data_IF_688225391073
#
_entry.id   IF_688225391073
#
_cell.length_a   1.000
_cell.length_b   1.000
_cell.length_c   1.000
_cell.angle_alpha   90.00
_cell.angle_beta   90.00
_cell.angle_gamma   90.00
#
_symmetry.space_group_name_H-M   'P 1'
#
loop_
_entity.id
_entity.type
_entity.pdbx_description
1 polymer ?
#
# COMPACT_ATOMS: atom_id res chain seq x y z
N UNK A 1 -9.66 11.13 -4.63
CA UNK A 1 -9.13 11.13 -6.08
C UNK A 1 -8.61 9.66 -6.04
N UNK A 2 -8.29 8.84 -5.35
CA UNK A 2 -8.08 7.45 -5.40
C UNK A 2 -8.89 6.48 -5.96
N UNK A 3 -10.30 6.67 -5.11
CA UNK A 3 -11.61 5.97 -5.84
C UNK A 3 -12.00 5.65 -7.11
N UNK A 4 -11.62 6.93 -7.61
CA UNK A 4 -11.56 7.26 -9.07
C UNK A 4 -10.66 6.38 -10.21
N UNK A 5 -9.82 6.15 -9.54
CA UNK A 5 -8.64 5.70 -10.26
C UNK A 5 -9.23 4.03 -10.68
N UNK A 6 -10.02 3.25 -9.61
CA UNK A 6 -10.95 2.04 -9.76
C UNK A 6 -11.52 2.11 -10.83
N UNK A 7 -11.99 3.41 -11.18
CA UNK A 7 -13.58 3.11 -12.43
C UNK A 7 -12.87 3.02 -14.01
N UNK A 8 -11.45 3.57 -13.73
CA UNK A 8 -10.97 3.43 -15.09
C UNK A 8 -9.94 2.20 -15.68
N UNK A 9 -9.84 1.43 -14.60
CA UNK A 9 -9.30 -0.47 -14.59
C UNK A 9 -10.03 -0.97 -15.02
N UNK A 10 -9.32 -2.17 -15.94
CA UNK A 10 -10.37 -3.14 -16.36
C UNK A 10 -11.01 -3.86 -15.68
N UNK A 11 -12.37 -4.28 -15.64
CA UNK A 11 -12.55 -5.64 -15.40
C UNK A 11 -11.74 -6.61 -14.40
N UNK A 12 -12.56 -7.05 -13.41
CA UNK A 12 -12.11 -8.31 -12.99
C UNK A 12 -11.83 -9.76 -13.89
N UNK A 13 -11.60 -10.20 -13.98
CA UNK A 13 -11.70 -11.80 -14.91
C UNK A 13 -12.08 -12.86 -14.02
N UNK A 14 -12.40 -13.38 -14.48
CA UNK A 14 -13.00 -14.61 -13.11
C UNK A 14 -12.24 -15.60 -12.36
N UNK A 15 -10.87 -15.72 -12.90
CA UNK A 15 -9.69 -16.09 -12.35
C UNK A 15 -9.83 -14.72 -11.11
N UNK A 16 -8.79 -14.12 -11.75
CA UNK A 16 -8.54 -12.70 -10.67
C UNK A 16 -9.84 -12.20 -9.25
N UNK A 17 -11.47 -12.65 -9.66
CA UNK A 17 -12.04 -12.69 -8.89
C UNK A 17 -12.30 -14.13 -7.39
N UNK A 18 -11.88 -14.71 -8.45
CA UNK A 18 -11.84 -16.45 -7.55
C UNK A 18 -10.08 -16.12 -6.55
N UNK A 19 -9.33 -15.72 -7.17
CA UNK A 19 -8.00 -15.10 -6.06
C UNK A 19 -8.15 -14.09 -5.40
N UNK A 20 -8.81 -12.87 -5.51
CA UNK A 20 -9.59 -12.18 -4.39
C UNK A 20 -10.68 -12.87 -3.21
N UNK A 21 -11.42 -13.34 -3.66
CA UNK A 21 -12.61 -13.59 -2.91
C UNK A 21 -11.61 -14.88 -2.03
N UNK A 22 -10.85 -15.58 -2.52
CA UNK A 22 -10.04 -16.58 -1.41
C UNK A 22 -9.20 -15.66 -0.65
N UNK A 23 -8.64 -14.62 -0.82
CA UNK A 23 -7.76 -13.70 0.10
C UNK A 23 -8.73 -13.11 0.93
N UNK A 24 -9.51 -12.33 0.84
CA UNK A 24 -11.05 -11.88 1.34
C UNK A 24 -10.97 -12.95 2.37
N UNK A 25 -11.95 -14.00 1.96
CA UNK A 25 -12.54 -15.36 2.89
C UNK A 25 -11.15 -15.17 4.08
N UNK A 26 -10.23 -15.64 3.62
CA UNK A 26 -8.99 -15.69 4.78
C UNK A 26 -8.82 -14.92 5.78
N UNK A 27 -9.15 -13.94 4.97
CA UNK A 27 -8.53 -12.13 6.27
C UNK A 27 -10.19 -11.89 6.98
N UNK A 28 -11.51 -12.64 6.45
CA UNK A 28 -12.64 -12.97 6.88
C UNK A 28 -13.43 -11.57 6.72
N UNK A 29 -13.07 -11.07 5.91
CA UNK A 29 -13.53 -9.80 5.05
C UNK A 29 -14.46 -9.70 4.18
N UNK A 30 -15.25 -11.06 3.46
CA UNK A 30 -16.50 -11.07 2.45
C UNK A 30 -17.48 -10.06 3.08
N UNK A 31 -17.85 -10.31 4.45
CA UNK A 31 -18.83 -9.58 4.40
C UNK A 31 -20.12 -9.81 4.11
N UNK A 32 -20.90 -10.90 3.86
CA UNK A 32 -21.30 -11.49 3.62
C UNK A 32 -21.39 -11.83 1.89
N UNK A 33 -20.52 -11.13 1.23
CA UNK A 33 -20.27 -11.28 -0.54
C UNK A 33 -19.61 -12.68 -0.78
N UNK A 34 -20.26 -13.60 -1.95
CA UNK A 34 -20.58 -14.55 -2.44
C UNK A 34 -18.72 -14.82 -3.07
N UNK A 35 -19.15 -13.71 -3.76
CA UNK A 35 -17.59 -13.33 -4.32
C UNK A 35 -17.04 -11.84 -4.49
N UNK A 36 -16.16 -11.84 -4.68
CA UNK A 36 -15.66 -10.04 -4.81
C UNK A 36 -15.53 -10.11 -6.70
N UNK A 37 -16.50 -8.43 -6.79
CA UNK A 37 -16.44 -8.78 -8.37
C UNK A 37 -15.41 -7.58 -8.49
N UNK A 38 -15.40 -6.59 -7.69
CA UNK A 38 -14.75 -5.11 -8.07
C UNK A 38 -13.52 -5.29 -7.36
N UNK A 39 -12.84 -4.29 -8.58
CA UNK A 39 -11.17 -4.54 -8.24
C UNK A 39 -10.56 -3.57 -6.61
N UNK A 40 -10.05 -4.51 -5.56
CA UNK A 40 -9.80 -3.49 -3.97
C UNK A 40 -9.00 -2.27 -4.34
N UNK A 41 -9.79 -0.97 -3.38
CA UNK A 41 -9.11 0.16 -3.08
C UNK A 41 -8.81 -0.13 -2.00
N UNK A 42 -7.53 0.01 -1.47
CA UNK A 42 -6.89 -0.15 -0.15
C UNK A 42 -6.49 1.12 0.58
N UNK A 43 -7.11 2.17 1.15
CA UNK A 43 -7.02 3.20 1.66
C UNK A 43 -6.00 2.93 3.09
N UNK A 44 -4.81 2.40 3.67
CA UNK A 44 -4.13 2.55 5.32
C UNK A 44 -4.29 3.86 5.57
N UNK A 45 -4.31 3.94 7.24
CA UNK A 45 -4.05 5.44 7.48
C UNK A 45 -2.65 5.32 7.55
N UNK A 46 -2.22 6.24 7.58
CA UNK A 46 -0.02 6.43 7.56
C UNK A 46 0.44 5.85 8.97
N UNK A 47 -1.09 5.70 10.37
CA UNK A 47 -0.06 5.09 11.88
C UNK A 47 -0.47 3.70 11.41
N UNK A 48 -0.52 3.13 10.09
CA UNK A 48 -0.72 1.64 10.02
C UNK A 48 0.35 1.12 10.75
N UNK A 49 0.93 0.11 10.91
CA UNK A 49 1.78 -0.72 11.21
C UNK A 49 2.15 -1.33 10.25
N UNK A 50 3.77 -1.82 10.17
CA UNK A 50 4.06 -3.04 9.39
C UNK A 50 3.43 -4.29 9.65
N UNK A 51 3.21 -5.15 10.54
CA UNK A 51 2.33 -6.13 10.47
C UNK A 51 1.02 -6.05 9.73
N UNK A 52 0.17 -4.89 10.20
CA UNK A 52 -1.23 -4.67 8.92
C UNK A 52 -0.91 -4.47 7.57
N UNK A 53 0.04 -3.94 7.29
CA UNK A 53 0.86 -3.45 6.07
C UNK A 53 0.77 -5.21 5.32
N UNK A 54 1.64 -5.75 5.79
CA UNK A 54 2.41 -7.50 5.29
C UNK A 54 1.22 -8.31 5.86
N UNK A 55 0.33 -8.34 6.56
CA UNK A 55 -0.11 -9.33 7.58
C UNK A 55 0.54 -10.08 8.51
N UNK A 56 -0.16 -11.21 8.74
CA UNK A 56 0.80 -12.19 9.89
C UNK A 56 -0.21 -11.66 11.14
N UNK A 57 0.95 -12.30 12.08
CA UNK A 57 0.00 -11.81 13.34
C UNK A 57 -0.07 -13.39 14.52
N UNK A 58 -0.96 -13.09 15.83
CA UNK A 58 -1.52 -14.72 16.07
C UNK A 58 -1.89 -15.82 15.55
N UNK A 59 -3.22 -15.20 14.91
CA UNK A 59 -3.76 -15.70 13.73
C UNK A 59 -3.01 -15.46 11.90
N UNK A 60 -2.71 -15.87 11.75
CA UNK A 60 -1.96 -15.41 9.72
C UNK A 60 -2.99 -15.25 9.19
N UNK A 61 -3.15 -13.84 8.77
CA UNK A 61 -3.99 -13.00 7.99
C UNK A 61 -3.30 -12.26 7.02
N UNK A 62 -4.12 -12.08 6.22
CA UNK A 62 -3.53 -11.21 5.00
C UNK A 62 -3.27 -9.49 5.21
N UNK A 63 -2.13 -9.15 4.99
CA UNK A 63 -2.41 -7.77 5.25
C UNK A 63 -2.87 -6.51 4.45
N UNK A 64 -2.71 -5.50 4.08
CA UNK A 64 -3.21 -4.42 3.39
C UNK A 64 -2.90 -4.51 2.27
N UNK A 65 -1.61 -5.05 1.50
CA UNK A 65 -1.00 -5.08 0.31
C UNK A 65 -1.53 -6.08 -0.06
N UNK A 66 -1.64 -7.29 0.42
CA UNK A 66 -2.73 -8.70 -0.04
C UNK A 66 -4.04 -8.10 -0.50
N UNK A 67 -4.65 -7.37 0.40
CA UNK A 67 -6.14 -7.08 0.27
C UNK A 67 -5.84 -6.39 -0.96
N UNK A 68 -5.12 -5.47 -1.26
CA UNK A 68 -5.17 -4.47 -2.01
C UNK A 68 -4.10 -5.63 -3.45
N UNK A 69 -4.73 -6.72 -3.57
CA UNK A 69 -3.91 -7.80 -5.21
C UNK A 69 -4.69 -7.15 -6.12
N UNK A 70 -4.36 -7.39 -7.27
CA UNK A 70 -5.24 -6.75 -8.61
C UNK A 70 -5.44 -5.34 -8.54
N UNK A 71 -5.27 -4.80 -7.18
CA UNK A 71 -6.50 -3.57 -7.34
C UNK A 71 -5.27 -2.13 -6.95
N UNK A 72 -5.87 -1.46 -5.55
CA UNK A 72 -5.05 0.02 -5.55
C UNK A 72 -4.51 0.19 -4.60
N UNK A 73 -3.14 -0.19 -3.77
CA UNK A 73 -3.51 0.22 -2.55
C UNK A 73 -2.78 1.74 -2.69
N UNK A 74 -3.48 2.57 -2.02
CA UNK A 74 -3.40 4.22 -2.03
C UNK A 74 -3.18 4.78 -0.66
N UNK A 75 -1.80 5.07 -0.69
CA UNK A 75 -1.06 5.97 0.85
C UNK A 75 -0.72 7.33 0.29
N UNK A 76 -2.26 8.07 1.53
CA UNK A 76 -2.05 9.51 1.46
C UNK A 76 -1.24 9.62 2.39
N UNK A 77 -0.54 10.79 2.25
CA UNK A 77 0.34 11.52 3.47
C UNK A 77 1.86 10.21 3.54
N UNK A 78 2.07 9.86 2.15
CA UNK A 78 3.23 9.22 2.31
C UNK A 78 4.32 9.47 2.73
N UNK A 79 4.96 10.66 3.27
CA UNK A 79 6.04 10.85 4.11
C UNK A 79 5.12 10.45 5.86
N UNK A 80 4.22 10.58 6.07
CA UNK A 80 3.95 10.76 7.47
C UNK A 80 4.22 9.04 7.46
N UNK A 81 4.16 7.36 6.94
CA UNK A 81 4.45 6.50 7.41
C UNK A 81 5.71 6.29 8.06
N UNK A 82 5.67 5.62 8.65
CA UNK A 82 7.19 4.94 9.17
C UNK A 82 7.68 4.66 8.54
N UNK A 83 9.10 5.06 8.38
CA UNK A 83 9.83 3.94 7.11
C UNK A 83 9.76 2.81 7.22
N UNK A 84 10.12 2.05 8.32
CA UNK A 84 9.79 0.38 7.74
C UNK A 84 8.85 0.01 7.50
N UNK A 85 7.22 0.86 7.68
CA UNK A 85 6.38 0.81 6.62
C UNK A 85 6.92 1.10 5.14
N UNK A 86 7.27 2.29 4.75
CA UNK A 86 7.64 2.33 3.59
C UNK A 86 8.14 1.38 2.57
N UNK A 87 9.32 1.40 3.42
CA UNK A 87 10.75 -0.01 3.12
C UNK A 87 10.10 -1.40 2.82
N UNK A 88 9.58 -1.23 3.58
CA UNK A 88 8.60 -2.71 3.55
C UNK A 88 7.92 -3.05 2.28
N UNK A 89 7.51 -1.82 1.57
CA UNK A 89 6.67 -1.94 0.26
C UNK A 89 7.65 -2.50 -1.20
N UNK A 90 8.88 -2.47 -0.46
CA UNK A 90 9.95 -2.67 -1.72
C UNK A 90 10.22 -3.90 -2.36
N UNK A 91 10.07 -5.30 -1.64
CA UNK A 91 9.99 -6.81 -1.88
C UNK A 91 8.47 -6.99 -2.66
N UNK A 92 7.60 -6.33 -1.83
CA UNK A 92 5.70 -6.53 -2.91
C UNK A 92 5.77 -5.87 -4.18
N UNK A 93 6.24 -4.54 -4.37
CA UNK A 93 6.65 -3.85 -5.16
C UNK A 93 7.60 -4.39 -6.49
N UNK A 94 8.60 -5.45 -6.38
CA UNK A 94 9.23 -5.95 -7.43
C UNK A 94 8.51 -7.17 -7.52
N UNK A 95 8.24 -8.23 -6.49
CA UNK A 95 8.34 -9.56 -6.70
C UNK A 95 6.76 -9.75 -6.56
N UNK A 96 5.69 -8.99 -6.42
CA UNK A 96 4.36 -8.95 -6.62
C UNK A 96 3.52 -9.90 -5.71
N UNK A 97 4.82 -10.42 -4.33
CA UNK A 97 4.55 -11.29 -2.98
C UNK A 97 4.81 -11.33 -2.10
N UNK A 98 4.12 -11.45 -0.79
CA UNK A 98 4.89 -11.49 0.61
C UNK A 98 4.89 -12.54 0.80
N UNK A 99 5.69 -13.10 1.68
CA UNK A 99 6.55 -13.84 2.40
C UNK A 99 6.53 -13.65 3.69
N UNK A 100 5.93 -14.47 4.34
CA UNK A 100 5.60 -14.79 5.77
C UNK A 100 6.27 -15.73 6.23
N UNK A 101 7.47 -16.19 7.20
CA UNK A 101 7.81 -16.66 7.80
C UNK A 101 7.38 -17.45 9.21
N UNK A 102 7.29 -18.30 9.50
CA UNK A 102 5.85 -18.51 11.24
C UNK A 102 6.86 -19.76 11.19
N UNK A 103 7.95 -19.73 12.44
CA UNK A 103 8.18 -21.02 12.83
C UNK A 103 9.33 -21.83 11.52
N UNK A 104 8.92 -22.90 10.91
CA UNK A 104 9.46 -23.57 10.09
C UNK A 104 8.74 -23.74 9.00
N UNK A 105 7.51 -22.95 8.91
CA UNK A 105 6.08 -22.84 7.73
C UNK A 105 7.14 -20.97 7.00
N UNK A 106 6.95 -20.89 5.71
CA UNK A 106 6.72 -20.09 4.54
C UNK A 106 5.53 -20.20 3.92
N UNK A 107 4.68 -18.81 4.32
CA UNK A 107 3.43 -18.39 3.82
C UNK A 107 3.94 -17.62 2.48
N UNK A 108 3.26 -17.67 1.75
CA UNK A 108 3.58 -16.95 0.35
C UNK A 108 2.17 -16.41 0.00
N UNK A 109 1.91 -14.79 -0.06
CA UNK A 109 0.73 -14.44 -0.62
C UNK A 109 0.96 -13.30 -1.73
N UNK A 110 -0.56 -13.47 -2.89
CA UNK A 110 0.16 -12.65 -3.79
C UNK A 110 -0.06 -10.89 -3.58
N UNK A 111 0.77 -10.32 -4.21
CA UNK A 111 0.56 -8.65 -4.09
C UNK A 111 1.18 -7.95 -5.33
N UNK A 112 -0.17 -8.14 -6.16
CA UNK A 112 0.16 -7.40 -7.56
C UNK A 112 -0.72 -6.43 -7.71
N UNK A 113 -0.87 -5.24 -7.06
CA UNK A 113 -1.45 -4.17 -6.87
C UNK A 113 -0.64 -2.89 -7.49
N UNK A 114 -1.30 -1.79 -7.81
CA UNK A 114 -0.97 -1.08 -8.27
C UNK A 114 -0.90 0.46 -6.86
N UNK A 115 0.71 0.56 -6.88
CA UNK A 115 0.93 1.73 -5.52
C UNK A 115 0.23 3.12 -6.61
N UNK A 116 -0.48 4.13 -5.49
CA UNK A 116 -0.77 5.24 -5.56
C UNK A 116 -0.38 5.69 -4.13
N UNK A 117 0.22 7.01 -4.44
CA UNK A 117 1.33 7.80 -3.42
C UNK A 117 0.89 9.25 -3.43
N UNK A 118 -0.06 9.53 -2.34
CA UNK A 118 0.35 10.99 -2.40
C UNK A 118 0.67 11.49 -1.44
N UNK A 119 1.87 12.98 -1.48
CA UNK A 119 2.11 13.17 -0.55
C UNK A 119 2.30 15.00 -0.56
N UNK A 120 2.99 15.65 0.46
CA UNK A 120 3.14 17.25 0.54
C UNK A 120 4.59 16.94 -0.04
N UNK A 121 5.05 18.46 -0.67
CA UNK A 121 6.42 18.75 -1.05
C UNK A 121 7.36 19.40 0.11
N UNK A 122 6.91 19.41 1.16
CA UNK A 122 7.12 19.87 2.54
C UNK A 122 6.28 19.72 3.98
N UNK A 123 6.59 19.85 5.00
CA UNK A 123 6.06 19.50 6.40
C UNK A 123 4.80 20.55 6.45
N UNK A 124 5.28 21.77 5.59
CA UNK A 124 3.63 22.69 5.79
C UNK A 124 3.19 22.95 4.76
N UNK A 125 3.26 21.76 3.40
CA UNK A 125 2.39 22.17 2.26
C UNK A 125 2.58 23.04 1.07
N UNK A 126 3.47 24.23 1.62
CA UNK A 126 3.65 24.93 0.93
C UNK A 126 4.54 25.09 -0.33
N UNK A 127 5.39 24.41 -0.27
CA UNK A 127 6.62 24.56 -1.14
C UNK A 127 5.77 24.42 -2.56
N UNK A 128 6.06 25.13 -3.68
CA UNK A 128 7.40 25.63 -3.78
C UNK A 128 7.38 27.53 -3.49
N UNK A 129 5.84 27.64 -3.13
CA UNK A 129 5.41 29.23 -2.99
C UNK A 129 6.48 29.32 -2.01
N UNK A 130 7.23 30.26 -1.71
CA UNK A 130 8.08 30.93 -0.95
C UNK A 130 7.54 32.02 -0.16
N UNK A 131 6.43 32.29 -0.92
CA UNK A 131 5.59 33.47 0.21
C UNK A 131 4.83 32.99 1.34
N UNK A 132 4.71 31.40 1.12
CA UNK A 132 3.36 30.91 1.96
C UNK A 132 4.45 29.58 3.12
N UNK A 133 5.67 29.21 1.96
CA UNK A 133 6.37 28.33 3.09
C UNK A 133 7.21 28.40 3.85
N UNK A 134 7.67 28.27 5.14
CA UNK A 134 8.62 28.85 5.90
C UNK A 134 9.46 27.66 6.14
N UNK A 135 9.51 26.42 5.68
CA UNK A 135 10.39 25.51 5.37
C UNK A 135 12.00 25.73 4.98
N UNK A 136 12.99 25.57 5.28
CA UNK A 136 14.41 25.93 5.02
C UNK A 136 14.32 24.40 3.74
N UNK A 137 15.56 24.87 3.10
CA UNK A 137 16.19 23.39 2.02
C UNK A 137 16.14 22.38 3.18
N UNK A 138 16.92 22.53 4.16
CA UNK A 138 17.08 21.34 4.90
C UNK A 138 16.12 20.75 5.44
N UNK A 139 15.56 21.63 5.18
CA UNK A 139 13.97 20.94 5.58
C UNK A 139 13.19 20.22 5.44
N UNK A 140 12.75 20.88 3.87
CA UNK A 140 12.29 19.92 2.83
C UNK A 140 13.30 18.90 2.45
N UNK A 141 14.58 19.28 2.25
CA UNK A 141 15.52 17.42 1.93
C UNK A 141 14.97 16.67 3.06
N UNK A 142 14.78 16.76 4.24
CA UNK A 142 14.75 16.10 5.18
C UNK A 142 13.26 15.28 5.48
N UNK A 143 12.95 15.93 5.11
CA UNK A 143 10.96 15.57 4.70
C UNK A 143 11.07 14.55 3.60
N UNK A 144 11.86 14.90 2.82
CA UNK A 144 11.84 14.26 1.42
C UNK A 144 12.43 12.71 1.50
N UNK A 145 13.41 12.94 2.16
CA UNK A 145 14.39 11.62 2.54
C UNK A 145 13.59 10.48 3.43
N UNK A 146 12.60 10.67 4.09
CA UNK A 146 11.99 9.87 4.76
C UNK A 146 11.76 8.59 3.70
N UNK A 147 10.92 9.19 2.30
CA UNK A 147 10.86 8.08 1.37
C UNK A 147 12.39 7.68 0.84
N UNK A 148 13.39 6.57 0.49
CA UNK A 148 14.18 6.09 0.24
C UNK A 148 13.99 5.91 -0.99
N UNK A 149 15.80 6.04 -1.47
CA UNK A 149 15.60 6.35 -3.03
C UNK A 149 15.46 5.20 -3.96
N UNK A 150 15.58 3.89 -3.48
CA UNK A 150 14.93 2.46 -3.78
C UNK A 150 13.58 2.21 -3.81
N UNK A 151 12.49 3.40 -3.12
CA UNK A 151 11.10 3.06 -3.19
C UNK A 151 10.99 4.24 -4.25
N UNK A 152 11.79 5.19 -4.16
CA UNK A 152 11.21 6.45 -5.65
C UNK A 152 11.45 5.62 -6.78
N UNK A 153 12.87 5.36 -6.71
CA UNK A 153 13.00 4.32 -8.15
C UNK A 153 12.15 3.00 -8.95
N UNK A 154 10.93 3.08 -7.62
CA UNK A 154 9.50 2.00 -8.08
C UNK A 154 8.20 2.43 -8.35
N UNK A 155 8.46 4.45 -8.12
CA UNK A 155 7.36 4.87 -8.68
C UNK A 155 7.05 5.86 -10.11
N UNK A 156 6.50 6.17 -10.98
CA UNK A 156 6.62 6.57 -11.94
C UNK A 156 6.01 8.12 -11.70
#
# INVERSE_FOLDING_TARGET
MAKRISTIMLPLNESEKMELTRIYSAAGKLEGRSIIEERPVRCPNYNTTKAVMLGGGVVLSPGEITLADKGILFLDEFNEFASAVIDSLRTPLEEHIIRIVRGSKEYIYPAYFMLVAAMNPCRCGYYPDRNRCSCTEHDIKRYMSRVSKPIWDRID
#
